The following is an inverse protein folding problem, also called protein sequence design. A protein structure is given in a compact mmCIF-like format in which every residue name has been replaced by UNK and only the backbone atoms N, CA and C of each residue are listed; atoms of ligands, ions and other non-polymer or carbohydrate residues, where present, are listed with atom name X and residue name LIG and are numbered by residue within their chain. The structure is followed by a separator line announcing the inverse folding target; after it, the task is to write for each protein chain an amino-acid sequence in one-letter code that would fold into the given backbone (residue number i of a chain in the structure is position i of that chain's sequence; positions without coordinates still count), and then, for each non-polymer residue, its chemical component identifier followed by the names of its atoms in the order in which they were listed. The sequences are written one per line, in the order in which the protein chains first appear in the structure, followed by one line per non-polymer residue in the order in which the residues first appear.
data_IF_298329460745
#
_entry.id   IF_298329460745
#
_cell.length_a   1.000
_cell.length_b   1.000
_cell.length_c   1.000
_cell.angle_alpha   90.00
_cell.angle_beta   90.00
_cell.angle_gamma   90.00
#
_symmetry.space_group_name_H-M   'P 1'
#
loop_
_entity.id
_entity.type
_entity.pdbx_description
1 polymer ?
#
# COMPACT_ATOMS: atom_id res chain seq x y z
N UNK A 1 -6.49 9.86 -3.29
CA UNK A 1 -5.22 10.22 -2.61
C UNK A 1 -5.71 9.24 -1.30
N UNK A 2 -4.63 9.24 -0.86
CA UNK A 2 -4.99 8.62 0.97
C UNK A 2 -5.47 9.53 1.85
N UNK A 3 -5.90 9.32 2.84
CA UNK A 3 -6.33 10.18 3.85
C UNK A 3 -5.24 10.43 4.67
N UNK A 4 -5.14 11.85 5.75
CA UNK A 4 -3.64 12.49 6.39
C UNK A 4 -3.70 11.38 7.35
N UNK A 5 -4.44 11.10 7.96
CA UNK A 5 -4.63 9.88 9.12
C UNK A 5 -5.53 8.63 8.39
N UNK A 6 -4.91 7.51 8.50
CA UNK A 6 -5.63 6.19 8.71
C UNK A 6 -5.80 4.96 10.15
N UNK A 7 -7.13 4.86 10.64
CA UNK A 7 -7.23 4.22 11.77
C UNK A 7 -6.81 3.10 11.53
N UNK A 8 -6.31 2.06 12.08
CA UNK A 8 -5.83 1.05 12.18
C UNK A 8 -6.41 0.19 13.07
N UNK A 9 -6.62 0.41 14.41
CA UNK A 9 -6.93 -0.19 15.40
C UNK A 9 -8.06 -1.25 15.50
N UNK A 10 -8.69 -1.51 14.46
CA UNK A 10 -9.46 -2.15 13.74
C UNK A 10 -8.63 -3.36 13.00
N UNK A 11 -7.01 -3.37 13.08
CA UNK A 11 -6.26 -4.51 12.50
C UNK A 11 -5.80 -5.73 13.17
N UNK A 12 -6.76 -6.82 12.51
CA UNK A 12 -6.40 -8.25 12.79
C UNK A 12 -4.74 -9.37 12.44
N UNK A 13 -3.88 -9.61 13.43
CA UNK A 13 -2.88 -10.19 12.93
C UNK A 13 -2.88 -11.34 13.07
N UNK A 14 -2.83 -12.01 11.82
CA UNK A 14 -3.05 -13.36 11.53
C UNK A 14 -1.15 -14.59 12.13
N UNK A 15 -2.02 -15.94 12.33
CA UNK A 15 -1.31 -17.17 12.61
C UNK A 15 0.37 -16.94 11.58
N UNK A 16 0.16 -16.71 10.46
CA UNK A 16 1.38 -16.74 9.86
C UNK A 16 2.14 -15.73 9.75
N UNK A 17 1.84 -14.57 10.74
CA UNK A 17 2.80 -13.43 11.02
C UNK A 17 2.08 -12.47 9.89
N UNK A 18 1.07 -12.83 8.91
CA UNK A 18 0.26 -11.23 8.30
C UNK A 18 -0.26 -10.63 8.86
N UNK A 19 -1.16 -9.45 8.49
CA UNK A 19 -1.97 -8.50 9.23
C UNK A 19 -2.84 -8.56 7.88
N UNK A 20 -3.91 -7.62 8.94
CA UNK A 20 -5.15 -6.75 7.56
C UNK A 20 -5.95 -5.65 8.35
N UNK A 21 -5.47 -5.27 7.54
CA UNK A 21 -6.35 -3.10 8.42
C UNK A 21 -7.63 -3.02 7.31
N UNK A 22 -8.74 -3.35 7.43
CA UNK A 22 -9.28 -3.30 6.69
C UNK A 22 -9.97 -1.65 6.02
N UNK A 23 -9.86 -0.85 7.31
CA UNK A 23 -9.91 0.85 6.45
C UNK A 23 -8.76 0.73 5.48
N UNK A 24 -7.54 0.38 6.07
CA UNK A 24 -5.97 0.68 4.63
C UNK A 24 -6.58 0.09 3.23
N UNK A 25 -7.27 -1.19 3.65
CA UNK A 25 -7.90 -1.70 2.34
C UNK A 25 -8.81 -0.67 1.20
N UNK A 26 -9.72 -0.63 2.20
CA UNK A 26 -10.90 0.41 1.63
C UNK A 26 -10.22 1.42 0.83
N UNK A 27 -9.30 2.68 1.52
CA UNK A 27 -8.49 3.01 1.16
C UNK A 27 -8.00 3.09 -0.32
N UNK A 28 -7.14 1.75 -0.24
CA UNK A 28 -6.74 1.38 -1.44
C UNK A 28 -7.42 1.08 -2.56
N UNK A 29 -8.56 0.43 -2.00
CA UNK A 29 -9.65 0.38 -3.66
C UNK A 29 -9.97 1.36 -4.15
N UNK A 30 -10.28 2.57 -3.32
CA UNK A 30 -10.70 3.90 -4.05
C UNK A 30 -9.78 5.04 -4.39
N UNK A 31 -8.52 4.15 -4.20
CA UNK A 31 -7.10 5.07 -5.18
C UNK A 31 -6.99 4.05 -6.24
N UNK A 32 -6.69 2.78 -6.18
CA UNK A 32 -6.72 2.05 -7.25
C UNK A 32 -7.83 2.10 -8.44
N UNK A 33 -8.91 2.46 -8.25
CA UNK A 33 -10.15 2.43 -8.52
C UNK A 33 -9.67 3.62 -9.70
N UNK A 34 -8.93 4.87 -9.14
CA UNK A 34 -8.95 6.20 -9.65
C UNK A 34 -7.67 6.21 -10.86
N UNK A 35 -6.77 5.70 -10.28
CA UNK A 35 -5.52 5.26 -11.35
C UNK A 35 -5.57 4.13 -11.82
N UNK A 36 -6.25 2.93 -12.18
CA UNK A 36 -6.51 1.90 -12.71
C UNK A 36 -6.42 2.39 -14.43
N UNK A 37 -6.72 3.38 -14.89
CA UNK A 37 -7.25 3.58 -16.01
C UNK A 37 -5.87 4.79 -15.98
N UNK A 38 -5.09 5.27 -15.70
CA UNK A 38 -4.48 5.95 -16.19
C UNK A 38 -3.31 5.70 -16.55
N UNK A 39 -2.47 5.12 -16.28
CA UNK A 39 -0.92 4.13 -16.44
C UNK A 39 -0.58 3.22 -15.73
N UNK A 40 -0.14 2.26 -15.67
CA UNK A 40 0.91 0.99 -15.35
C UNK A 40 2.14 1.96 -14.46
N UNK A 41 2.31 2.76 -14.88
CA UNK A 41 3.05 3.66 -13.64
C UNK A 41 2.64 3.87 -12.27
N UNK A 42 0.85 4.46 -12.52
CA UNK A 42 0.70 5.24 -11.25
C UNK A 42 -0.21 3.61 -11.10
N UNK A 43 -0.65 3.00 -11.52
CA UNK A 43 -0.96 1.48 -10.83
C UNK A 43 0.24 1.01 -9.75
N UNK A 44 1.56 1.12 -10.64
CA UNK A 44 2.52 1.02 -9.43
C UNK A 44 3.25 1.65 -8.46
N UNK A 45 2.97 2.78 -8.87
CA UNK A 45 2.85 3.59 -7.58
C UNK A 45 2.17 3.54 -6.64
N UNK A 46 0.63 3.29 -6.89
CA UNK A 46 -0.34 3.20 -5.59
C UNK A 46 -0.01 1.90 -4.93
N UNK A 47 0.21 1.15 -5.55
CA UNK A 47 0.52 -0.16 -5.40
C UNK A 47 1.53 -0.61 -4.11
N UNK A 48 2.61 0.11 -4.37
CA UNK A 48 4.13 0.50 -3.45
C UNK A 48 3.77 1.55 -2.36
N UNK A 49 3.30 2.18 -2.91
CA UNK A 49 2.39 2.98 -1.20
C UNK A 49 1.90 2.43 -0.18
N UNK A 50 0.72 1.51 -0.93
CA UNK A 50 -0.11 0.65 -0.03
C UNK A 50 0.80 -0.28 0.45
N UNK A 51 1.73 -0.81 -0.13
CA UNK A 51 2.29 -2.12 0.50
C UNK A 51 3.47 -1.28 2.00
N UNK A 52 4.05 -0.18 1.73
CA UNK A 52 4.52 0.48 2.61
C UNK A 52 3.94 0.73 3.61
N UNK A 53 2.24 1.59 3.48
CA UNK A 53 1.31 1.38 4.04
C UNK A 53 1.14 0.46 5.17
N UNK A 54 1.03 -0.56 4.83
CA UNK A 54 0.53 -1.78 5.41
C UNK A 54 1.73 -2.23 6.27
N UNK A 55 3.38 -1.93 5.83
CA UNK A 55 4.71 -2.61 6.73
C UNK A 55 4.19 -1.47 8.34
N UNK A 56 4.21 0.00 8.11
CA UNK A 56 3.91 0.68 8.67
C UNK A 56 2.66 0.49 9.65
N UNK A 57 1.52 0.24 9.41
CA UNK A 57 0.87 -0.08 10.12
C UNK A 57 0.79 -1.12 10.59
N UNK A 58 1.17 -2.34 10.32
CA UNK A 58 1.84 -4.03 11.24
C UNK A 58 2.81 -3.17 12.09
N UNK A 59 3.42 -2.60 11.74
CA UNK A 59 5.04 -1.73 12.53
C UNK A 59 3.61 -0.96 14.48
N UNK A 60 3.39 -0.32 13.77
CA UNK A 60 2.44 0.68 14.50
C UNK A 60 1.68 0.08 15.34
N UNK A 61 0.84 -0.70 14.86
CA UNK A 61 -0.13 -1.76 15.52
C UNK A 61 0.61 -2.67 16.74
N UNK A 62 1.49 -3.84 16.09
CA UNK A 62 2.51 -4.32 17.23
C UNK A 62 2.85 -3.41 18.58
N UNK A 63 3.14 -2.09 18.44
CA UNK A 63 3.25 -1.18 18.87
C UNK A 63 2.21 -0.17 19.58
N UNK A 64 0.78 -1.02 19.70
CA UNK A 64 -0.09 -0.49 20.30
C UNK A 64 -0.78 1.14 19.52
N UNK A 65 0.04 1.27 18.77
CA UNK A 65 -0.22 2.70 17.97
C UNK A 65 -1.66 2.57 17.08
N UNK A 66 -3.14 3.09 17.04
CA UNK A 66 -4.18 3.32 16.16
C UNK A 66 -4.12 3.82 15.43
N UNK A 67 -3.35 4.95 14.66
CA UNK A 67 -3.40 5.34 13.84
C UNK A 67 -1.72 5.62 12.71
N UNK A 68 -2.46 5.33 11.84
CA UNK A 68 -1.07 5.71 10.81
C UNK A 68 -1.30 7.25 9.70
N UNK A 69 0.31 7.47 9.36
CA UNK A 69 -0.07 8.95 8.53
C UNK A 69 0.33 8.68 7.53
N UNK A 70 0.15 8.68 6.09
CA UNK A 70 0.72 8.40 4.70
C UNK A 70 1.53 9.18 4.58
N UNK A 71 1.79 10.28 4.85
CA UNK A 71 2.64 11.56 4.86
C UNK A 71 4.00 11.07 5.51
N UNK A 72 4.17 9.99 6.76
CA UNK A 72 5.04 9.88 7.34
C UNK A 72 6.15 8.42 6.82
N UNK A 73 5.66 8.61 5.36
CA UNK A 73 6.08 7.26 4.38
C UNK A 73 7.42 7.96 4.23
N UNK A 74 8.86 6.98 4.37
CA UNK A 74 9.70 7.69 3.38
C UNK A 74 9.91 7.22 2.00
N UNK A 75 9.96 8.34 1.42
CA UNK A 75 9.86 8.56 0.10
C UNK A 75 10.82 7.69 -0.46
N UNK A 76 12.01 7.08 -0.19
CA UNK A 76 13.11 5.99 -0.65
C UNK A 76 12.65 4.81 -0.53
N UNK A 77 11.65 4.77 0.61
CA UNK A 77 11.31 2.82 0.45
C UNK A 77 9.96 2.83 -0.21
N UNK A 78 9.23 4.22 -0.90
CA UNK A 78 8.10 3.96 -1.65
C UNK A 78 8.72 4.27 -3.53
N UNK A 79 10.09 4.64 -3.46
CA UNK A 79 10.68 4.10 -4.41
C UNK A 79 11.05 3.02 -4.80
N UNK A 80 11.96 2.40 -3.86
CA UNK A 80 12.73 0.75 -4.09
C UNK A 80 11.75 0.07 -4.50
N UNK A 81 10.38 0.15 -3.61
CA UNK A 81 9.39 -0.59 -3.87
C UNK A 81 8.41 -0.39 -5.50
N UNK A 82 8.20 0.88 -5.77
CA UNK A 82 8.02 1.17 -6.95
C UNK A 82 8.63 0.68 -8.12
N UNK A 83 10.21 0.85 -7.87
CA UNK A 83 11.34 -0.03 -8.85
C UNK A 83 10.97 -1.12 -9.05
N UNK A 84 10.77 -2.68 -8.01
CA UNK A 84 10.04 -3.30 -7.66
C UNK A 84 9.06 -4.16 -8.62
N UNK A 85 8.00 -3.35 -8.18
CA UNK A 85 6.50 -3.50 -8.70
C UNK A 85 6.51 -3.18 -10.12
N UNK A 86 7.29 -1.90 -10.73
CA UNK A 86 7.10 -1.63 -11.83
C UNK A 86 7.74 -2.44 -12.85
N UNK A 87 8.85 -3.41 -12.50
CA UNK A 87 9.23 -4.65 -13.65
C UNK A 87 8.60 -5.57 -13.59
N UNK A 88 7.83 -5.76 -12.67
CA UNK A 88 6.53 -6.27 -12.28
C UNK A 88 5.72 -6.70 -13.64
N UNK A 89 5.02 -5.43 -13.10
CA UNK A 89 3.91 -5.04 -14.22
C UNK A 89 4.02 -4.76 -16.33
N UNK A 90 5.81 -4.58 -16.19
CA UNK A 90 5.70 -4.32 -17.19
C UNK A 90 5.88 -6.08 -17.74
N UNK A 91 6.16 -7.04 -17.26
CA UNK A 91 6.24 -8.08 -17.45
C UNK A 91 5.00 -8.90 -17.44
N UNK A 92 4.35 -8.47 -16.81
CA UNK A 92 3.04 -9.25 -16.94
C UNK A 92 2.26 -8.53 -18.03
N UNK A 93 2.28 -7.40 -18.57
CA UNK A 93 1.92 -6.39 -19.64
C UNK A 93 2.42 -7.02 -21.27
N UNK A 94 3.62 -7.87 -21.39
CA UNK A 94 4.21 -8.43 -22.75
C UNK A 94 4.02 -10.01 -21.97
N UNK A 95 3.60 -10.63 -21.36
CA UNK A 95 2.86 -11.82 -21.76
C UNK A 95 1.34 -12.21 -21.82
N UNK A 96 0.74 -10.69 -22.00
CA UNK A 96 -0.49 -10.64 -22.50
C UNK A 96 -0.62 -9.66 -24.40
N UNK A 97 0.48 -10.45 -25.32
CA UNK A 97 0.26 -10.26 -26.61
C UNK A 97 1.07 -11.38 -26.70
#
# INVERSE_FOLDING_TARGET
MYPVRIDISNGVMHSNGGATFSLLVEHHDIVEAAVFKKSHEHSAMDWSIFQELHKMAKCQFTSKVKFISPHELSFEKVEQSFIKNYESVLKESAKSH
#
